data_IF_056469430477
#
_entry.id   IF_056469430477
#
_cell.length_a   1.000
_cell.length_b   1.000
_cell.length_c   1.000
_cell.angle_alpha   90.00
_cell.angle_beta   90.00
_cell.angle_gamma   90.00
#
_symmetry.space_group_name_H-M   'P 1'
#
loop_
_entity.id
_entity.type
_entity.pdbx_description
1 polymer ?
#
# COMPACT_ATOMS: atom_id res chain seq x y z
N UNK A 1 5.58 24.60 -13.16
CA UNK A 1 6.02 24.62 -11.17
C UNK A 1 5.97 23.03 -10.94
N UNK A 2 6.64 22.60 -10.79
CA UNK A 2 6.25 20.93 -10.05
C UNK A 2 5.79 21.97 -8.83
N UNK A 3 5.03 21.14 -8.57
CA UNK A 3 3.83 21.48 -6.90
C UNK A 3 4.42 19.83 -6.41
N UNK A 4 4.71 19.94 -4.93
CA UNK A 4 5.78 19.34 -4.25
C UNK A 4 4.85 18.07 -3.81
N UNK A 5 5.43 16.97 -4.54
CA UNK A 5 4.25 16.06 -3.84
C UNK A 5 4.36 15.21 -2.28
N UNK A 6 3.55 15.25 -2.19
CA UNK A 6 3.67 14.87 -0.40
C UNK A 6 3.05 13.50 -0.50
N UNK A 7 4.00 12.40 -0.25
CA UNK A 7 4.25 11.05 -0.19
C UNK A 7 4.15 10.42 1.20
N UNK A 8 3.30 9.53 1.67
CA UNK A 8 3.00 9.11 3.00
C UNK A 8 4.27 7.75 2.43
N UNK A 9 4.91 7.46 3.60
CA UNK A 9 5.93 6.18 3.83
C UNK A 9 5.17 5.17 4.91
N UNK A 10 5.04 3.86 4.38
CA UNK A 10 4.64 3.13 5.72
C UNK A 10 5.16 1.99 5.51
N UNK A 11 5.87 1.00 6.85
CA UNK A 11 6.68 -0.34 7.03
C UNK A 11 5.77 -1.19 6.85
N UNK A 12 6.26 -2.16 8.16
CA UNK A 12 5.03 -3.32 7.93
C UNK A 12 3.67 -2.74 8.54
N UNK A 13 3.08 -3.46 8.09
CA UNK A 13 1.28 -3.75 8.37
C UNK A 13 0.76 -5.02 9.01
N UNK A 14 1.08 -6.03 8.60
CA UNK A 14 1.13 -7.31 8.96
C UNK A 14 -0.55 -7.73 8.72
N UNK A 15 -1.43 -7.28 8.06
CA UNK A 15 -2.65 -7.18 7.94
C UNK A 15 -3.43 -6.80 8.65
N UNK A 16 -2.89 -5.54 9.41
CA UNK A 16 -3.52 -4.67 10.53
C UNK A 16 -4.57 -3.02 9.05
N UNK A 17 -5.01 -3.68 8.22
CA UNK A 17 -5.55 -2.80 7.06
C UNK A 17 -6.11 -1.19 7.91
N UNK A 18 -7.36 -1.87 8.78
CA UNK A 18 -8.35 -0.77 9.41
C UNK A 18 -6.91 0.22 10.14
N UNK A 19 -6.32 -0.28 11.24
CA UNK A 19 -5.35 0.68 11.61
C UNK A 19 -4.56 1.68 10.76
N UNK A 20 -4.31 1.06 9.67
CA UNK A 20 -3.30 1.90 8.61
C UNK A 20 -4.19 2.96 8.16
N UNK A 21 -5.53 2.44 7.51
CA UNK A 21 -6.17 3.34 6.92
C UNK A 21 -6.53 4.55 7.63
N UNK A 22 -7.18 4.17 8.67
CA UNK A 22 -7.83 4.96 9.88
C UNK A 22 -6.64 6.13 10.08
N UNK A 23 -5.46 5.85 10.20
CA UNK A 23 -4.20 6.67 10.70
C UNK A 23 -3.78 6.93 9.55
N UNK A 24 -3.86 6.78 8.00
CA UNK A 24 -3.38 7.56 6.87
C UNK A 24 -4.60 8.66 6.80
N UNK A 25 -6.09 8.24 7.19
CA UNK A 25 -6.97 9.01 6.73
C UNK A 25 -6.49 10.51 8.16
N UNK A 26 -6.32 10.30 9.13
CA UNK A 26 -6.41 11.33 10.07
C UNK A 26 -5.42 12.03 10.07
N UNK A 27 -4.20 11.61 9.40
CA UNK A 27 -3.07 12.48 8.88
C UNK A 27 -3.51 13.25 7.46
N UNK A 28 -4.33 12.81 6.54
CA UNK A 28 -4.57 12.80 5.57
C UNK A 28 -5.44 14.28 5.59
N UNK A 29 -6.58 14.30 6.75
CA UNK A 29 -7.58 15.24 7.26
C UNK A 29 -6.41 16.38 8.12
N UNK A 30 -5.23 16.07 8.57
CA UNK A 30 -3.87 17.37 9.23
C UNK A 30 -3.21 17.95 8.07
N UNK A 31 -2.60 16.91 7.95
CA UNK A 31 -1.16 17.34 6.73
C UNK A 31 -1.50 17.40 5.31
N UNK A 32 -2.66 16.86 4.82
CA UNK A 32 -3.20 16.28 3.28
C UNK A 32 -3.55 17.66 2.52
N UNK A 33 -3.72 17.55 1.07
CA UNK A 33 -3.86 16.44 0.92
C UNK A 33 -2.79 15.73 0.54
N UNK A 34 -2.84 14.34 0.60
CA UNK A 34 -1.06 13.76 0.40
C UNK A 34 -1.74 12.91 -0.90
N UNK A 35 -0.55 12.94 -1.80
CA UNK A 35 -0.58 12.64 -3.25
C UNK A 35 -1.01 10.76 -3.64
N UNK A 36 -0.21 10.21 -2.62
CA UNK A 36 0.24 8.61 -2.22
C UNK A 36 0.55 8.11 -0.70
N UNK A 37 0.50 6.72 -0.82
CA UNK A 37 0.55 6.27 0.03
C UNK A 37 1.96 5.18 -0.38
N UNK A 38 2.78 4.87 -0.25
CA UNK A 38 3.92 3.91 -0.36
C UNK A 38 3.92 2.56 0.96
N UNK A 39 3.67 1.75 1.08
CA UNK A 39 4.26 0.44 1.65
C UNK A 39 4.95 -0.38 1.29
N UNK A 40 6.10 -0.10 2.16
CA UNK A 40 7.64 -1.02 1.93
C UNK A 40 7.71 -2.09 2.79
N UNK A 41 6.93 -2.05 3.60
CA UNK A 41 7.05 -3.41 4.23
C UNK A 41 6.16 -4.16 4.39
N UNK A 42 5.87 -5.43 5.16
CA UNK A 42 4.57 -6.95 5.04
C UNK A 42 3.65 -5.93 5.02
N UNK A 43 2.72 -6.18 3.51
CA UNK A 43 1.31 -5.28 3.70
C UNK A 43 0.50 -6.85 4.18
N UNK A 44 0.88 -7.70 3.66
CA UNK A 44 -0.45 -8.72 4.51
C UNK A 44 0.24 -9.60 5.23
N UNK A 45 -0.27 -10.03 6.40
CA UNK A 45 -0.10 -10.82 7.37
C UNK A 45 -0.53 -11.97 7.65
N UNK A 46 -0.62 -12.87 9.09
CA UNK A 46 -1.07 -14.51 8.97
C UNK A 46 -3.06 -14.08 9.09
N UNK A 47 -3.17 -12.78 9.44
CA UNK A 47 -4.81 -12.68 9.02
C UNK A 47 -5.20 -11.38 8.60
N UNK A 48 -5.86 -11.96 7.24
CA UNK A 48 -5.72 -10.45 6.35
C UNK A 48 -7.48 -10.76 6.33
N UNK A 49 -8.05 -10.97 6.94
CA UNK A 49 -9.57 -10.51 6.92
C UNK A 49 -9.92 -9.22 6.38
N UNK A 50 -9.44 -8.21 7.58
CA UNK A 50 -9.90 -6.86 7.24
C UNK A 50 -9.73 -6.69 5.80
N UNK A 51 -8.67 -7.55 4.98
CA UNK A 51 -8.76 -6.80 3.33
C UNK A 51 -9.61 -7.13 2.93
N UNK A 52 -10.95 -8.08 3.00
CA UNK A 52 -11.71 -8.47 2.08
C UNK A 52 -12.75 -7.37 2.30
N UNK A 53 -12.90 -6.09 3.41
CA UNK A 53 -13.99 -5.24 3.22
C UNK A 53 -13.45 -4.05 2.28
N UNK A 54 -12.08 -3.83 1.92
CA UNK A 54 -11.71 -3.04 1.15
C UNK A 54 -11.59 -3.29 0.12
N UNK A 55 -11.76 -5.03 -0.27
CA UNK A 55 -11.76 -5.57 -1.39
C UNK A 55 -13.27 -5.86 -2.37
N UNK A 56 -13.79 -5.64 -1.38
CA UNK A 56 -15.68 -6.04 -1.27
C UNK A 56 -15.98 -4.91 -1.63
N UNK A 57 -15.45 -3.22 -1.42
CA UNK A 57 -15.85 -2.00 -2.03
C UNK A 57 -16.80 -1.50 -0.21
N UNK A 58 -16.60 -2.52 0.68
CA UNK A 58 -17.49 -1.88 1.80
C UNK A 58 -16.71 -0.76 2.36
N UNK A 59 -15.35 -0.56 2.72
CA UNK A 59 -14.49 0.88 2.99
C UNK A 59 -13.69 0.82 1.54
N UNK A 60 -13.63 2.45 1.51
CA UNK A 60 -12.68 3.22 0.43
C UNK A 60 -11.75 3.45 1.43
N UNK A 61 -10.33 3.40 0.36
CA UNK A 61 -9.01 3.75 0.65
C UNK A 61 -9.22 5.61 0.10
N UNK A 62 -8.90 6.28 1.09
CA UNK A 62 -8.93 7.85 0.62
C UNK A 62 -7.58 8.35 -0.41
N UNK A 63 -6.73 7.78 -0.09
CA UNK A 63 -5.19 7.89 -0.92
C UNK A 63 -4.19 6.72 -1.54
N UNK A 64 -4.24 6.85 -2.59
CA UNK A 64 -3.58 5.81 -3.65
C UNK A 64 -2.47 4.70 -2.76
N UNK A 65 -3.02 3.83 -2.62
CA UNK A 65 -1.55 3.10 -1.73
C UNK A 65 -1.24 2.35 -2.94
N UNK A 66 0.40 2.08 -2.73
CA UNK A 66 1.23 1.95 -3.58
C UNK A 66 2.05 0.22 -2.48
N UNK A 67 2.06 -0.68 -3.04
CA UNK A 67 2.72 -1.92 -2.21
C UNK A 67 3.73 -2.11 -2.88
N UNK A 68 4.85 -2.54 -2.27
CA UNK A 68 6.31 -2.74 -3.48
C UNK A 68 6.06 -4.54 -3.73
N UNK A 69 5.67 -4.92 -2.16
CA UNK A 69 5.50 -6.42 -2.75
C UNK A 69 6.13 -7.57 -1.25
N UNK A 70 5.50 -8.52 -1.70
CA UNK A 70 5.96 -9.89 -0.39
C UNK A 70 7.54 -9.43 0.54
N UNK A 71 7.72 -9.12 1.76
CA UNK A 71 8.82 -9.62 1.76
C UNK A 71 9.19 -10.78 2.56
N UNK A 72 8.30 -10.99 2.74
CA UNK A 72 8.15 -12.56 3.07
C UNK A 72 7.83 -13.52 1.72
N UNK A 73 8.13 -14.89 1.69
CA UNK A 73 7.78 -16.08 0.54
C UNK A 73 6.19 -16.62 0.69
N UNK A 74 6.04 -16.60 2.05
CA UNK A 74 4.80 -16.59 2.73
C UNK A 74 3.54 -15.77 1.85
N UNK A 75 4.01 -14.89 1.26
CA UNK A 75 2.45 -13.76 1.31
C UNK A 75 2.54 -13.45 -0.03
N UNK A 76 3.81 -14.12 -0.81
CA UNK A 76 3.89 -14.25 -2.34
C UNK A 76 1.99 -14.38 -2.70
N UNK A 77 1.67 -15.65 -2.53
CA UNK A 77 0.20 -16.36 -3.03
C UNK A 77 -1.04 -14.87 -2.48
N UNK A 78 -1.21 -13.77 -1.72
CA UNK A 78 -1.31 -12.64 -1.78
C UNK A 78 -1.36 -11.63 -2.72
N UNK A 79 -0.19 -11.57 -3.42
CA UNK A 79 0.12 -10.88 -4.55
C UNK A 79 0.01 -11.00 -6.19
N UNK A 80 -0.80 -10.78 -7.53
CA UNK A 80 -0.36 -11.00 -8.34
C UNK A 80 0.72 -10.82 -8.92
N UNK A 81 1.22 -11.66 -10.32
CA UNK A 81 2.20 -11.94 -11.16
C UNK A 81 2.95 -10.40 -11.50
N UNK A 82 1.80 -9.93 -12.38
CA UNK A 82 2.03 -8.79 -12.86
C UNK A 82 2.05 -7.49 -12.80
N UNK A 83 1.74 -7.26 -11.10
CA UNK A 83 1.72 -5.96 -10.47
C UNK A 83 0.32 -5.18 -10.97
N UNK A 84 -0.21 -5.54 -10.61
CA UNK A 84 -1.56 -4.95 -10.70
C UNK A 84 -2.41 -4.60 -9.30
N UNK A 85 -3.69 -4.42 -9.60
CA UNK A 85 -4.63 -3.49 -8.30
C UNK A 85 -4.64 -4.70 -7.67
N UNK A 86 -5.06 -5.07 -6.29
CA UNK A 86 -4.81 -5.37 -5.10
C UNK A 86 -6.66 -5.30 -4.85
N UNK A 87 -7.18 -4.15 -4.45
CA UNK A 87 -8.57 -3.71 -4.61
C UNK A 87 -8.87 -2.12 -4.89
N UNK A 88 -9.96 -1.70 -4.88
CA UNK A 88 -9.81 -0.31 -5.46
C UNK A 88 -9.05 1.08 -4.60
N UNK A 89 -8.33 1.49 -5.55
CA UNK A 89 -6.74 2.65 -5.13
C UNK A 89 -5.91 1.68 -4.61
N UNK A 90 -5.44 0.82 -4.36
CA UNK A 90 -4.72 0.04 -3.95
C UNK A 90 -3.96 -0.96 -4.66
N UNK A 91 -2.51 -0.37 -5.20
CA UNK A 91 -1.78 -1.28 -5.93
C UNK A 91 -0.57 -2.17 -6.17
N UNK A 92 -0.63 -2.87 -6.63
CA UNK A 92 1.28 -3.78 -6.57
C UNK A 92 1.75 -3.61 -7.21
N UNK A 93 2.67 -2.94 -6.77
CA UNK A 93 4.31 -2.20 -8.21
C UNK A 93 4.30 -3.21 -8.63
N UNK A 94 4.61 -4.69 -8.41
CA UNK A 94 5.26 -5.64 -9.07
C UNK A 94 7.07 -5.63 -8.12
N UNK A 95 7.53 -6.90 -8.63
CA UNK A 95 8.61 -7.65 -8.08
C UNK A 95 9.80 -6.90 -9.06
N UNK A 96 9.52 -6.47 -9.93
CA UNK A 96 10.73 -6.03 -10.93
C UNK A 96 10.48 -4.13 -10.71
N UNK A 97 9.92 -3.48 -9.93
CA UNK A 97 9.73 -2.35 -9.78
C UNK A 97 11.22 -1.56 -8.98
N UNK A 98 11.80 -2.92 -8.46
CA UNK A 98 13.06 -2.05 -7.41
C UNK A 98 14.31 -2.49 -8.29
N UNK A 99 14.17 -2.88 -9.37
CA UNK A 99 15.09 -3.11 -10.12
C UNK A 99 16.13 -1.74 -10.49
N UNK A 100 14.91 -1.08 -10.65
CA UNK A 100 15.48 0.55 -11.29
C UNK A 100 15.32 1.50 -9.95
N UNK A 101 14.99 1.20 -9.27
CA UNK A 101 15.07 2.13 -7.55
C UNK A 101 16.82 1.67 -7.09
N UNK A 102 17.20 0.57 -6.67
CA UNK A 102 18.31 0.35 -6.59
C UNK A 102 19.73 0.31 -7.24
N UNK A 103 19.73 0.79 -8.27
CA UNK A 103 20.66 1.37 -9.61
C UNK A 103 20.37 2.84 -8.86
N UNK A 104 20.10 3.69 -8.20
CA UNK A 104 19.97 5.05 -7.92
C UNK A 104 20.62 5.01 -6.64
N UNK A 105 20.76 4.55 -5.68
CA UNK A 105 21.50 4.23 -4.37
C UNK A 105 22.81 3.87 -4.16
#
# INVERSE_FOLDING_TARGET
MAEKQKILICGDVEGRFITLFNRVEAINKKSGPFDLLLCVGNFFGVNNKEFDTYKFGIKKVEVPTYVLGPNKEEHVKFYPEDGSELCPNVHYLGSYSFQGVLMLI
#
